data_IF_870474836395
#
_entry.id   IF_870474836395
#
_cell.length_a   1.000
_cell.length_b   1.000
_cell.length_c   1.000
_cell.angle_alpha   90.00
_cell.angle_beta   90.00
_cell.angle_gamma   90.00
#
_symmetry.space_group_name_H-M   'P 1'
#
loop_
_entity.id
_entity.type
_entity.pdbx_description
1 polymer ?
#
# COMPACT_ATOMS: atom_id res chain seq x y z
N UNK A 1 -5.95 -46.45 17.28
CA UNK A 1 -7.14 -44.97 18.25
C UNK A 1 -6.03 -44.21 17.58
N UNK A 2 -6.75 -43.34 16.81
CA UNK A 2 -6.21 -41.86 16.53
C UNK A 2 -6.66 -41.17 17.47
N UNK A 3 -6.21 -40.49 18.53
CA UNK A 3 -6.29 -39.35 18.94
C UNK A 3 -6.74 -38.43 18.19
N UNK A 4 -7.66 -37.62 18.35
CA UNK A 4 -7.91 -36.57 17.78
C UNK A 4 -7.79 -35.47 18.70
N UNK A 5 -7.14 -34.36 17.95
CA UNK A 5 -6.63 -33.39 18.95
C UNK A 5 -7.21 -32.04 18.74
N UNK A 6 -7.77 -31.71 19.23
CA UNK A 6 -8.76 -30.35 19.30
C UNK A 6 -7.41 -29.37 19.40
N UNK A 7 -7.36 -28.27 18.33
CA UNK A 7 -6.58 -27.36 18.27
C UNK A 7 -6.71 -25.79 19.07
N UNK A 8 -7.57 -26.34 20.44
CA UNK A 8 -7.70 -24.90 21.34
C UNK A 8 -7.12 -25.05 22.57
N UNK A 9 -6.64 -26.36 22.81
CA UNK A 9 -5.88 -26.43 24.22
C UNK A 9 -4.70 -27.05 24.27
N UNK A 10 -3.66 -25.98 24.00
CA UNK A 10 -2.22 -25.73 23.97
C UNK A 10 -2.25 -24.93 25.06
N UNK A 11 -2.53 -24.74 26.16
CA UNK A 11 -1.65 -24.21 27.31
C UNK A 11 -0.18 -24.75 27.50
N UNK A 12 0.65 -23.87 28.13
CA UNK A 12 2.31 -23.57 28.34
C UNK A 12 2.52 -24.75 29.41
N UNK A 13 1.36 -24.65 30.25
CA UNK A 13 1.51 -25.71 31.16
C UNK A 13 1.59 -27.73 30.99
N UNK A 14 0.57 -28.03 29.89
CA UNK A 14 0.30 -28.70 29.61
C UNK A 14 1.33 -29.50 28.75
N UNK A 15 2.14 -28.64 28.00
CA UNK A 15 3.15 -29.16 26.89
C UNK A 15 4.67 -29.41 28.11
N UNK A 16 4.85 -29.16 29.04
CA UNK A 16 5.90 -29.60 29.64
C UNK A 16 5.35 -31.29 30.52
N UNK A 17 4.59 -31.64 30.55
CA UNK A 17 4.41 -33.04 30.88
C UNK A 17 4.40 -34.23 29.90
N UNK A 18 4.46 -33.68 28.50
CA UNK A 18 4.38 -34.35 27.00
C UNK A 18 5.95 -35.01 27.51
N UNK A 19 5.93 -36.24 26.70
CA UNK A 19 7.13 -37.33 26.32
C UNK A 19 7.81 -36.08 24.80
N UNK A 20 9.33 -36.45 24.89
CA UNK A 20 9.86 -35.80 23.75
C UNK A 20 8.92 -36.66 22.46
N UNK A 21 8.90 -37.45 22.51
CA UNK A 21 8.20 -38.29 20.67
C UNK A 21 6.81 -37.43 20.73
N UNK A 22 6.07 -37.40 21.79
CA UNK A 22 4.93 -36.72 21.84
C UNK A 22 5.44 -35.16 21.24
N UNK A 23 6.16 -34.44 21.42
CA UNK A 23 6.59 -33.14 21.24
C UNK A 23 6.88 -33.06 19.92
N UNK A 24 7.44 -33.79 19.72
CA UNK A 24 8.26 -34.27 18.25
C UNK A 24 6.65 -34.46 17.12
N UNK A 25 6.02 -35.46 17.49
CA UNK A 25 4.88 -35.10 16.60
C UNK A 25 4.26 -34.40 16.48
N UNK A 26 3.54 -33.46 16.98
CA UNK A 26 3.25 -32.57 17.20
C UNK A 26 3.55 -31.02 16.51
N UNK A 27 5.21 -30.91 16.52
CA UNK A 27 5.77 -30.37 15.95
C UNK A 27 5.84 -30.53 14.06
N UNK A 28 5.79 -31.83 13.55
CA UNK A 28 5.65 -32.20 12.51
C UNK A 28 4.38 -31.95 11.72
N UNK A 29 3.09 -32.15 12.80
CA UNK A 29 1.68 -32.13 12.25
C UNK A 29 2.02 -30.12 12.21
N UNK A 30 2.24 -29.61 13.19
CA UNK A 30 2.29 -27.83 12.82
C UNK A 30 2.79 -27.73 11.20
N UNK A 31 3.69 -27.96 11.51
CA UNK A 31 4.64 -27.89 10.30
C UNK A 31 4.08 -28.22 9.04
N UNK A 32 3.62 -29.49 8.81
CA UNK A 32 2.47 -29.54 7.91
C UNK A 32 1.15 -29.07 7.46
N UNK A 33 0.75 -28.42 8.60
CA UNK A 33 -0.57 -27.60 8.54
C UNK A 33 -0.22 -26.51 8.21
N UNK A 34 0.99 -25.59 8.91
CA UNK A 34 1.53 -24.44 8.10
C UNK A 34 1.96 -24.51 6.64
N UNK A 35 2.47 -26.00 6.36
CA UNK A 35 2.77 -25.67 4.78
C UNK A 35 1.36 -26.08 3.94
N UNK A 36 0.55 -26.73 4.26
CA UNK A 36 -0.53 -26.56 3.94
C UNK A 36 -1.57 -24.96 3.65
N UNK A 37 -1.30 -24.56 4.71
CA UNK A 37 -2.08 -22.79 5.18
C UNK A 37 -1.15 -21.77 4.15
N UNK A 38 0.25 -22.03 3.63
CA UNK A 38 1.04 -21.15 2.46
C UNK A 38 0.66 -21.93 1.01
N UNK A 39 0.30 -22.61 0.79
CA UNK A 39 0.29 -23.33 -0.18
C UNK A 39 -1.34 -22.97 -1.06
N UNK A 40 -2.46 -22.19 0.12
CA UNK A 40 -3.56 -22.10 0.49
C UNK A 40 -3.91 -20.37 -0.50
N UNK A 41 -2.72 -19.62 -0.70
CA UNK A 41 -2.36 -18.14 -1.46
C UNK A 41 -2.59 -18.09 -3.08
N UNK A 42 -4.15 -18.49 -2.99
CA UNK A 42 -4.66 -18.09 -4.72
C UNK A 42 -4.09 -16.77 -4.93
N UNK A 43 -3.22 -16.67 -6.07
CA UNK A 43 -2.71 -15.32 -6.39
C UNK A 43 -3.79 -15.20 -7.78
N UNK A 44 -4.59 -14.43 -7.11
CA UNK A 44 -5.86 -14.10 -8.40
C UNK A 44 -5.25 -13.14 -9.34
N UNK A 45 -5.21 -13.79 -10.54
CA UNK A 45 -4.48 -12.93 -11.49
C UNK A 45 -4.67 -11.43 -11.21
N UNK A 46 -3.76 -10.22 -10.98
CA UNK A 46 -4.22 -8.81 -11.40
C UNK A 46 -4.45 -8.59 -12.44
N UNK A 47 -5.64 -8.15 -12.84
CA UNK A 47 -6.39 -7.88 -13.74
C UNK A 47 -5.84 -6.80 -13.94
N UNK A 48 -4.81 -6.37 -15.69
CA UNK A 48 -3.96 -5.53 -16.03
C UNK A 48 -5.22 -4.41 -16.50
N UNK A 49 -5.30 -3.39 -15.93
CA UNK A 49 -5.82 -2.29 -16.37
C UNK A 49 -5.39 -1.70 -17.55
N UNK A 50 -6.22 -1.27 -18.77
CA UNK A 50 -5.97 -0.73 -19.92
C UNK A 50 -5.88 0.16 -20.11
N UNK A 51 -5.26 1.24 -19.59
CA UNK A 51 -5.15 2.91 -19.61
C UNK A 51 -5.21 3.69 -20.90
N UNK A 52 -5.93 2.87 -22.08
CA UNK A 52 -6.10 3.23 -23.49
C UNK A 52 -7.65 3.79 -23.72
N UNK A 53 -8.58 3.20 -22.81
CA UNK A 53 -9.88 3.02 -22.63
C UNK A 53 -10.66 3.85 -21.44
N UNK A 54 -9.14 4.71 -21.24
CA UNK A 54 -10.47 5.71 -20.08
C UNK A 54 -10.16 7.28 -20.59
N UNK A 55 -10.71 7.88 -19.81
CA UNK A 55 -10.59 9.41 -20.17
C UNK A 55 -9.08 9.91 -19.29
N UNK A 56 -8.58 10.42 -19.87
CA UNK A 56 -6.98 11.32 -18.85
C UNK A 56 -7.37 13.05 -18.16
N UNK A 57 -7.72 13.25 -17.49
CA UNK A 57 -7.55 14.64 -17.10
C UNK A 57 -6.02 15.30 -16.52
N UNK A 58 -5.72 16.68 -16.24
CA UNK A 58 -4.64 17.08 -16.05
C UNK A 58 -4.81 18.25 -14.59
N UNK A 59 -4.79 17.11 -13.78
CA UNK A 59 -5.08 17.64 -12.56
C UNK A 59 -4.00 18.24 -11.57
N UNK A 60 -4.57 18.97 -10.49
CA UNK A 60 -3.34 19.77 -8.96
C UNK A 60 -3.74 18.85 -8.07
N UNK A 61 -3.00 18.24 -7.65
CA UNK A 61 -3.30 17.94 -5.85
C UNK A 61 -2.10 18.72 -5.05
N UNK A 62 -2.61 19.08 -3.52
CA UNK A 62 -2.58 19.88 -2.56
C UNK A 62 -2.43 18.97 -1.94
N UNK A 63 -1.05 18.78 -1.38
CA UNK A 63 -0.38 17.64 -0.54
C UNK A 63 -0.08 18.35 0.81
N UNK A 64 -0.29 17.62 2.17
CA UNK A 64 0.53 17.82 3.40
C UNK A 64 0.93 16.65 3.80
N UNK A 65 2.05 16.82 4.52
CA UNK A 65 3.17 16.03 5.03
C UNK A 65 3.94 16.35 6.40
N UNK A 66 3.91 15.13 7.13
CA UNK A 66 4.74 15.04 7.90
C UNK A 66 6.26 14.76 7.57
N UNK A 67 7.20 15.66 7.88
CA UNK A 67 8.37 14.94 6.97
C UNK A 67 9.83 14.00 7.53
N UNK A 68 9.19 13.97 8.65
CA UNK A 68 10.11 13.67 9.89
C UNK A 68 10.75 12.39 9.54
N UNK A 69 10.10 11.03 9.46
CA UNK A 69 10.28 10.19 8.70
C UNK A 69 10.81 9.85 7.51
N UNK A 70 10.62 10.74 6.45
CA UNK A 70 11.05 10.95 5.30
C UNK A 70 12.04 11.59 4.92
N UNK A 71 13.12 11.09 3.98
CA UNK A 71 14.05 11.88 3.31
C UNK A 71 14.02 12.75 2.11
N UNK A 72 12.50 13.20 2.32
CA UNK A 72 12.81 14.39 1.64
C UNK A 72 11.64 14.36 1.10
N UNK A 73 10.81 15.58 -0.35
CA UNK A 73 9.16 14.93 -1.15
C UNK A 73 10.28 14.40 -2.15
N UNK A 74 11.17 14.62 -2.74
CA UNK A 74 11.75 13.99 -4.26
C UNK A 74 12.36 12.54 -4.04
N UNK A 75 12.22 12.02 -4.73
CA UNK A 75 12.34 10.01 -4.78
C UNK A 75 13.58 10.29 -4.85
N UNK A 76 14.51 9.07 -4.31
CA UNK A 76 15.91 9.20 -4.52
C UNK A 76 15.89 7.79 -4.58
N UNK A 77 17.19 7.02 -5.57
CA UNK A 77 17.32 5.99 -5.96
C UNK A 77 17.78 5.09 -4.35
N UNK A 78 18.65 5.58 -3.26
CA UNK A 78 18.83 5.10 -2.10
C UNK A 78 17.79 4.46 -1.47
N UNK A 79 16.37 5.45 -1.48
CA UNK A 79 15.55 5.38 -0.81
C UNK A 79 13.83 5.45 -1.09
N UNK A 80 12.66 4.52 -0.65
CA UNK A 80 11.52 4.87 -0.69
C UNK A 80 11.12 5.20 0.59
N UNK A 81 11.59 5.69 1.30
CA UNK A 81 11.03 6.64 2.76
C UNK A 81 11.02 8.43 1.81
N UNK A 82 10.75 8.03 0.69
CA UNK A 82 9.93 10.08 0.46
C UNK A 82 8.44 10.00 0.22
N UNK A 83 8.03 11.29 0.27
CA UNK A 83 6.63 11.83 0.28
C UNK A 83 6.40 11.06 -1.48
N UNK A 84 6.90 11.03 -2.13
CA UNK A 84 6.53 11.03 -3.54
C UNK A 84 6.80 9.45 -3.74
N UNK A 85 7.32 8.54 -3.40
CA UNK A 85 7.42 7.31 -3.30
C UNK A 85 6.03 6.78 -3.09
N UNK A 86 5.59 7.33 -1.80
CA UNK A 86 3.97 7.65 -1.29
C UNK A 86 3.33 7.85 -2.11
N UNK A 87 3.34 8.69 -2.57
CA UNK A 87 2.43 9.09 -3.61
C UNK A 87 1.74 8.44 -4.73
N UNK A 88 3.03 8.19 -5.40
CA UNK A 88 3.39 6.97 -6.40
C UNK A 88 2.93 5.96 -6.69
N UNK A 89 3.33 5.07 -5.66
CA UNK A 89 2.51 3.94 -4.66
C UNK A 89 1.30 4.20 -4.87
N UNK A 90 0.72 4.71 -4.11
CA UNK A 90 -0.88 5.26 -4.20
C UNK A 90 -1.57 5.31 -5.35
N UNK A 91 -0.94 6.15 -6.12
CA UNK A 91 -1.35 6.51 -7.73
C UNK A 91 -1.76 5.71 -8.37
N UNK A 92 -0.39 4.21 -8.45
CA UNK A 92 -0.11 3.27 -9.32
C UNK A 92 -1.77 2.35 -8.63
N UNK A 93 -1.47 2.10 -7.49
CA UNK A 93 -2.43 1.04 -6.78
C UNK A 93 -3.84 1.10 -7.25
N UNK A 94 -4.12 2.84 -7.37
CA UNK A 94 -5.56 3.23 -7.37
C UNK A 94 -5.87 2.90 -9.21
N UNK A 95 -4.72 2.85 -9.88
CA UNK A 95 -4.92 2.53 -11.02
C UNK A 95 -5.45 3.91 -12.04
N UNK A 96 -4.42 5.10 -11.18
CA UNK A 96 -4.99 6.63 -11.72
C UNK A 96 -3.65 6.95 -12.67
N UNK A 97 -2.88 6.27 -12.77
CA UNK A 97 -1.39 6.54 -13.73
C UNK A 97 -1.14 4.89 -14.23
N UNK A 98 -0.66 5.13 -15.05
CA UNK A 98 0.19 3.98 -15.53
C UNK A 98 2.04 3.68 -14.76
N UNK A 99 2.67 5.22 -15.11
CA UNK A 99 4.00 4.94 -14.68
C UNK A 99 4.39 6.71 -14.13
N UNK A 100 5.44 6.94 -13.75
CA UNK A 100 5.49 8.64 -13.49
C UNK A 100 6.22 8.74 -14.54
N UNK A 101 6.46 8.24 -15.64
CA UNK A 101 7.02 8.77 -16.98
C UNK A 101 6.04 9.16 -17.80
N UNK A 102 4.99 8.36 -17.82
CA UNK A 102 4.28 8.86 -18.75
C UNK A 102 2.95 9.86 -17.71
N UNK A 103 2.65 10.13 -16.64
CA UNK A 103 1.62 10.88 -16.20
C UNK A 103 1.91 12.50 -16.48
N UNK A 104 2.77 12.91 -16.78
CA UNK A 104 2.81 14.40 -17.51
C UNK A 104 3.43 15.39 -16.09
N UNK A 105 4.57 14.13 -15.29
CA UNK A 105 4.01 14.97 -13.38
C UNK A 105 5.23 16.42 -13.56
N UNK A 106 4.43 16.73 -12.54
CA UNK A 106 5.44 18.58 -12.26
C UNK A 106 4.88 18.28 -11.00
N UNK A 107 6.49 19.49 -9.94
CA UNK A 107 6.03 19.55 -8.85
C UNK A 107 6.96 20.98 -8.72
N UNK A 108 5.83 21.44 -7.25
CA UNK A 108 6.33 22.65 -7.08
C UNK A 108 7.25 23.51 -6.12
N UNK A 109 8.02 21.98 -5.86
CA UNK A 109 9.15 22.81 -4.75
C UNK A 109 9.54 20.94 -3.91
N UNK A 110 10.61 20.89 -4.03
CA UNK A 110 11.89 20.02 -3.21
C UNK A 110 11.58 20.14 -1.90
N UNK A 111 11.35 20.03 -0.72
CA UNK A 111 11.46 19.67 -0.08
C UNK A 111 13.34 18.73 1.02
N UNK A 112 13.87 19.48 1.59
CA UNK A 112 15.16 18.33 2.18
C UNK A 112 14.38 17.28 3.24
N UNK A 113 15.46 16.33 3.77
CA UNK A 113 15.42 15.09 4.58
C UNK A 113 14.88 15.75 6.22
N UNK A 114 13.77 15.58 6.48
CA UNK A 114 12.93 16.03 7.61
C UNK A 114 12.00 17.50 7.66
N UNK A 115 11.92 17.92 6.52
CA UNK A 115 10.81 19.34 5.98
C UNK A 115 9.50 18.56 6.57
N UNK A 116 8.23 19.54 7.14
CA UNK A 116 7.27 18.96 7.07
C UNK A 116 6.35 20.53 6.31
N UNK A 117 5.57 19.61 5.30
CA UNK A 117 4.36 20.72 4.33
C UNK A 117 3.10 20.64 4.63
N UNK A 118 2.70 21.43 4.74
CA UNK A 118 0.96 22.11 4.32
C UNK A 118 0.48 22.13 3.40
N UNK A 119 1.34 22.87 2.08
CA UNK A 119 0.54 23.22 0.76
C UNK A 119 1.90 23.14 -0.04
N UNK A 120 2.32 21.32 -0.36
CA UNK A 120 3.09 20.94 -1.44
C UNK A 120 2.05 21.15 -2.57
N UNK A 121 2.44 21.39 -4.15
CA UNK A 121 1.68 20.94 -4.77
C UNK A 121 2.20 20.16 -5.61
N UNK A 122 1.63 19.22 -6.77
CA UNK A 122 1.97 19.00 -7.71
C UNK A 122 0.70 18.98 -9.33
N UNK A 123 1.26 18.93 -10.32
CA UNK A 123 0.67 18.54 -11.52
C UNK A 123 0.82 17.44 -11.98
N UNK A 124 -0.48 16.74 -12.46
CA UNK A 124 -0.13 15.27 -13.56
C UNK A 124 -1.26 15.16 -14.07
N UNK A 125 -1.58 14.07 -14.96
CA UNK A 125 -2.52 13.47 -16.11
C UNK A 125 -2.71 12.05 -15.52
N UNK A 126 -4.27 11.72 -15.17
CA UNK A 126 -4.33 11.03 -14.64
C UNK A 126 -5.76 10.02 -14.96
N UNK A 127 -6.36 9.04 -15.10
CA UNK A 127 -7.77 8.47 -15.08
C UNK A 127 -8.53 9.49 -14.65
N UNK A 128 -9.88 9.44 -15.36
CA UNK A 128 -10.94 10.23 -15.49
C UNK A 128 -12.04 9.45 -16.24
N UNK A 129 -13.70 9.37 -15.67
CA UNK A 129 -14.34 9.55 -16.05
C UNK A 129 -14.89 9.68 -16.92
N UNK A 130 -14.29 11.27 -17.63
CA UNK A 130 -14.80 12.26 -18.50
C UNK A 130 -15.78 12.84 -18.46
N UNK A 131 -16.56 12.89 -17.54
CA UNK A 131 -17.30 13.55 -17.39
C UNK A 131 -17.13 14.34 -16.09
N UNK A 132 -17.38 15.83 -15.83
CA UNK A 132 -16.55 16.66 -14.54
C UNK A 132 -18.08 16.53 -13.21
N UNK A 133 -19.27 15.99 -13.62
CA UNK A 133 -20.47 15.77 -12.68
C UNK A 133 -20.29 14.55 -12.06
N UNK A 134 -19.57 13.61 -12.45
CA UNK A 134 -19.51 12.25 -12.00
C UNK A 134 -17.85 12.24 -11.86
N UNK A 135 -16.78 12.69 -11.54
CA UNK A 135 -15.87 12.55 -11.70
C UNK A 135 -15.16 11.54 -10.52
N UNK A 136 -14.08 11.05 -10.39
CA UNK A 136 -13.35 10.07 -9.84
C UNK A 136 -13.36 10.64 -8.14
N UNK A 137 -13.35 10.14 -7.47
CA UNK A 137 -12.88 10.53 -5.70
C UNK A 137 -11.60 10.85 -5.38
N UNK A 138 -10.95 11.04 -6.28
CA UNK A 138 -9.34 11.36 -6.15
C UNK A 138 -9.08 11.38 -4.59
N UNK A 139 -9.29 11.96 -4.25
CA UNK A 139 -8.79 12.63 -2.71
C UNK A 139 -9.17 11.46 -1.78
N UNK A 140 -10.05 11.09 -2.19
CA UNK A 140 -10.65 9.84 -0.86
C UNK A 140 -9.39 8.39 -1.54
N UNK A 141 -9.82 8.46 -2.88
CA UNK A 141 -8.48 7.42 -3.12
C UNK A 141 -7.53 7.19 -2.61
N UNK A 142 -6.77 8.36 -2.89
CA UNK A 142 -5.59 8.43 -2.30
C UNK A 142 -5.28 8.36 -1.27
N UNK A 143 -5.64 9.05 -0.29
CA UNK A 143 -6.01 9.05 1.37
C UNK A 143 -6.35 7.81 1.84
N UNK A 144 -6.87 7.02 1.39
CA UNK A 144 -6.76 5.70 1.85
C UNK A 144 -5.80 4.61 1.77
N UNK A 145 -4.88 5.00 0.98
CA UNK A 145 -3.70 3.88 0.55
C UNK A 145 -2.63 4.63 1.07
N UNK A 146 -2.32 5.96 1.46
CA UNK A 146 -1.21 6.74 1.91
C UNK A 146 -1.22 6.26 3.43
N UNK A 147 -0.07 6.66 3.99
CA UNK A 147 0.15 6.84 5.56
C UNK A 147 -0.48 8.12 6.08
N UNK A 148 -0.82 7.53 7.64
CA UNK A 148 -1.41 8.73 8.37
C UNK A 148 -1.04 10.20 8.08
N UNK A 149 0.58 10.30 8.01
CA UNK A 149 1.37 11.71 8.19
C UNK A 149 1.27 12.26 6.67
N UNK A 150 0.57 11.22 5.60
CA UNK A 150 1.01 12.00 4.12
C UNK A 150 -0.92 12.31 3.47
N UNK A 151 -1.46 13.39 3.61
CA UNK A 151 -2.67 13.78 3.01
C UNK A 151 -2.81 14.94 1.23
N UNK A 152 -3.48 13.79 0.64
CA UNK A 152 -4.04 15.00 -0.46
C UNK A 152 -5.61 15.52 0.00
N UNK A 153 -5.39 16.90 0.02
CA UNK A 153 -6.60 17.72 0.04
C UNK A 153 -6.83 17.85 -1.59
N UNK A 154 -9.05 18.81 -1.37
CA UNK A 154 -8.99 19.55 -2.48
C UNK A 154 -8.16 20.92 -2.54
N UNK A 155 -8.26 21.17 -3.64
CA UNK A 155 -7.65 22.45 -3.77
C UNK A 155 -8.64 23.76 -2.89
N UNK A 156 -8.61 24.74 -2.14
CA UNK A 156 -8.98 26.21 -2.08
C UNK A 156 -9.43 26.47 -2.88
N UNK A 157 -10.43 26.62 -4.17
CA UNK A 157 -10.75 27.67 -4.83
C UNK A 157 -10.33 28.77 -4.14
#
# INVERSE_FOLDING_TARGET
MSLEVDSDNYDLENLNHLTKEELISIILDLKEQNRKKLGRKITKPKRTIDFTKYHKRHVVFKILYLGWDYHGFATQDVSEKTIEYELFRALTICCLIESRQTSNYHRCGRTDKGVSSFSQVISLTVRSNGDDSEELPYCKMLNRLLPKDIRVVPGVQ
#
